data_IF_444687772052
#
_entry.id   IF_444687772052
#
_cell.length_a   1.000
_cell.length_b   1.000
_cell.length_c   1.000
_cell.angle_alpha   90.00
_cell.angle_beta   90.00
_cell.angle_gamma   90.00
#
_symmetry.space_group_name_H-M   'P 1'
#
loop_
_entity.id
_entity.type
_entity.pdbx_description
1 polymer ?
#
# COMPACT_ATOMS: atom_id res chain seq x y z
N UNK A 1 6.80 -35.14 -63.25
CA UNK A 1 7.26 -35.58 -62.00
C UNK A 1 7.60 -34.33 -60.88
N UNK A 2 6.60 -33.84 -60.54
CA UNK A 2 6.50 -33.03 -59.99
C UNK A 2 7.08 -33.02 -58.46
N UNK A 3 8.02 -32.93 -57.76
CA UNK A 3 8.02 -32.70 -56.30
C UNK A 3 8.11 -31.19 -56.32
N UNK A 4 6.53 -31.53 -55.18
CA UNK A 4 6.24 -30.20 -54.19
C UNK A 4 7.07 -30.12 -53.08
N UNK A 5 8.00 -29.15 -52.85
CA UNK A 5 9.13 -28.40 -51.85
C UNK A 5 7.73 -28.08 -50.86
N UNK A 6 7.11 -28.37 -49.73
CA UNK A 6 6.56 -28.19 -48.68
C UNK A 6 7.43 -27.54 -47.80
N UNK A 7 7.57 -26.18 -48.19
CA UNK A 7 8.54 -25.23 -47.06
C UNK A 7 7.59 -24.81 -45.60
N UNK A 8 7.90 -25.78 -44.41
CA UNK A 8 7.23 -25.74 -43.72
C UNK A 8 8.59 -24.50 -42.21
N UNK A 9 7.15 -23.42 -42.98
CA UNK A 9 7.52 -22.19 -41.65
C UNK A 9 7.55 -22.34 -40.19
N UNK A 10 8.40 -22.86 -39.54
CA UNK A 10 8.23 -22.67 -37.91
C UNK A 10 8.25 -21.27 -37.64
N UNK A 11 6.90 -21.20 -37.22
CA UNK A 11 6.61 -19.72 -36.80
C UNK A 11 6.89 -20.07 -35.41
N UNK A 12 8.27 -19.75 -34.80
CA UNK A 12 8.78 -19.32 -33.39
C UNK A 12 7.88 -18.70 -32.69
N UNK A 13 6.71 -18.08 -32.24
CA UNK A 13 5.88 -17.71 -31.17
C UNK A 13 7.20 -17.13 -30.20
N UNK A 14 7.39 -16.53 -30.09
CA UNK A 14 8.46 -15.99 -28.69
C UNK A 14 7.41 -15.12 -27.63
N UNK A 15 6.44 -16.27 -26.94
CA UNK A 15 5.77 -15.67 -25.76
C UNK A 15 6.76 -15.09 -24.62
N UNK A 16 7.20 -13.98 -24.67
CA UNK A 16 7.86 -13.02 -23.48
C UNK A 16 6.52 -13.25 -22.34
N UNK A 17 6.83 -14.28 -21.60
CA UNK A 17 5.92 -14.13 -20.42
C UNK A 17 6.22 -13.04 -19.45
N UNK A 18 5.43 -11.83 -19.93
CA UNK A 18 5.56 -10.53 -18.89
C UNK A 18 4.94 -10.95 -17.39
N UNK A 19 6.23 -11.08 -16.90
CA UNK A 19 6.08 -11.78 -14.65
C UNK A 19 5.53 -10.16 -15.01
N UNK A 20 4.29 -10.41 -14.31
CA UNK A 20 3.68 -9.67 -13.30
C UNK A 20 4.75 -9.22 -12.12
N UNK A 21 5.49 -8.32 -11.93
CA UNK A 21 6.59 -8.42 -10.49
C UNK A 21 5.06 -7.84 -9.53
N UNK A 22 4.96 -8.78 -8.77
CA UNK A 22 4.08 -9.17 -7.83
C UNK A 22 4.89 -8.27 -6.69
N UNK A 23 4.40 -7.15 -6.31
CA UNK A 23 5.27 -6.14 -5.12
C UNK A 23 5.07 -6.44 -3.79
N UNK A 24 5.61 -6.95 -2.90
CA UNK A 24 5.31 -7.32 -1.02
C UNK A 24 4.15 -6.45 -0.73
N UNK A 25 3.30 -7.11 0.16
CA UNK A 25 2.16 -6.77 0.59
C UNK A 25 2.64 -6.78 2.11
N UNK A 26 2.39 -5.78 2.79
CA UNK A 26 2.02 -5.18 4.07
C UNK A 26 1.48 -6.59 4.47
N UNK A 27 2.01 -7.56 5.67
CA UNK A 27 0.96 -8.83 6.41
C UNK A 27 0.50 -7.83 7.55
N UNK A 28 -0.92 -8.65 7.57
CA UNK A 28 -1.98 -8.53 8.70
C UNK A 28 -2.58 -9.84 8.77
N UNK A 29 -3.20 -10.05 10.17
CA UNK A 29 -4.21 -11.27 10.55
C UNK A 29 -5.63 -10.21 10.45
N UNK A 30 -6.23 -11.21 10.03
CA UNK A 30 -7.75 -10.72 10.15
C UNK A 30 -8.30 -11.47 11.51
N UNK A 31 -8.47 -10.94 12.78
CA UNK A 31 -8.80 -10.55 14.12
C UNK A 31 -10.11 -11.19 14.24
N UNK A 32 -11.37 -10.02 13.35
CA UNK A 32 -12.79 -10.10 13.32
C UNK A 32 -13.62 -9.51 11.84
N UNK A 33 -14.62 -10.09 11.89
CA UNK A 33 -14.98 -9.64 10.48
C UNK A 33 -16.34 -9.23 11.00
N UNK A 34 -16.96 -8.12 10.70
CA UNK A 34 -18.31 -7.59 10.80
C UNK A 34 -18.63 -7.12 10.04
N UNK A 35 -19.79 -7.69 9.07
CA UNK A 35 -20.82 -7.56 7.45
C UNK A 35 -18.87 -7.58 6.73
N UNK A 36 -19.35 -6.18 6.17
CA UNK A 36 -18.16 -5.56 5.13
C UNK A 36 -16.64 -4.84 5.63
N UNK A 37 -16.43 -5.23 7.10
CA UNK A 37 -15.50 -4.66 8.64
C UNK A 37 -14.72 -5.37 8.44
N UNK A 38 -13.43 -5.56 8.59
CA UNK A 38 -12.47 -6.51 9.02
C UNK A 38 -11.47 -5.68 10.20
N UNK A 39 -11.96 -6.34 11.26
CA UNK A 39 -10.57 -5.76 12.59
C UNK A 39 -9.00 -6.30 11.94
N UNK A 40 -8.23 -6.15 11.77
CA UNK A 40 -6.98 -6.67 11.35
C UNK A 40 -6.16 -5.99 12.60
N UNK A 41 -5.32 -7.03 12.58
CA UNK A 41 -3.79 -6.98 13.39
C UNK A 41 -2.67 -6.74 12.66
N UNK A 42 -2.42 -5.58 12.61
CA UNK A 42 -0.86 -5.33 11.66
C UNK A 42 0.93 -5.25 12.53
N UNK A 43 1.15 -6.37 12.25
CA UNK A 43 2.49 -6.51 13.27
C UNK A 43 3.49 -5.33 13.13
N UNK A 44 4.71 -5.09 13.72
CA UNK A 44 5.97 -4.08 13.18
C UNK A 44 6.25 -4.11 12.28
N UNK A 45 6.34 -2.58 11.30
CA UNK A 45 6.43 -3.14 9.79
C UNK A 45 7.64 -1.62 9.72
N UNK A 46 8.67 -2.29 8.83
CA UNK A 46 9.57 -0.82 8.36
C UNK A 46 8.80 -0.28 7.71
N UNK A 47 9.06 0.92 7.89
CA UNK A 47 8.43 2.39 7.08
C UNK A 47 9.19 3.64 6.93
N UNK A 48 8.61 4.30 5.57
CA UNK A 48 9.01 5.41 5.55
C UNK A 48 7.50 6.61 5.90
N UNK A 49 7.91 7.68 5.84
CA UNK A 49 6.76 8.94 5.91
C UNK A 49 7.51 9.93 5.38
N UNK A 50 6.53 11.11 4.82
CA UNK A 50 6.36 12.10 4.39
C UNK A 50 5.59 12.99 5.08
N UNK A 51 5.25 13.56 6.35
CA UNK A 51 4.67 15.04 6.23
C UNK A 51 4.41 16.31 5.84
N UNK A 52 3.51 16.31 4.68
CA UNK A 52 3.82 18.04 4.76
C UNK A 52 2.76 18.65 3.82
N UNK A 53 2.38 19.99 3.68
CA UNK A 53 1.48 20.95 3.24
C UNK A 53 1.52 20.63 1.19
N UNK A 54 2.15 19.72 1.11
CA UNK A 54 2.49 19.93 -0.51
C UNK A 54 1.41 18.53 -0.92
N UNK A 55 0.97 18.68 -2.03
CA UNK A 55 0.41 17.70 -3.13
C UNK A 55 0.57 15.89 -2.84
N UNK A 56 -0.24 15.56 -2.79
CA UNK A 56 0.06 13.99 -3.24
C UNK A 56 1.45 13.29 -3.72
N UNK A 57 1.03 13.88 -4.78
CA UNK A 57 2.32 14.02 -6.06
C UNK A 57 3.51 14.15 -5.90
N UNK A 58 4.05 15.39 -4.97
CA UNK A 58 5.18 15.48 -4.48
C UNK A 58 5.24 14.81 -2.92
N UNK A 59 4.53 14.13 -2.22
CA UNK A 59 5.10 13.30 -1.28
C UNK A 59 5.41 12.09 -1.62
N UNK A 60 4.52 11.75 -2.63
CA UNK A 60 4.99 10.13 -3.42
C UNK A 60 6.10 10.00 -4.06
N UNK A 61 6.59 11.25 -4.94
CA UNK A 61 7.84 12.02 -5.34
C UNK A 61 8.81 11.65 -4.58
N UNK A 62 8.53 12.41 -3.12
CA UNK A 62 9.71 12.28 -2.08
C UNK A 62 10.19 10.96 -1.27
N UNK A 63 8.95 10.15 -1.29
CA UNK A 63 8.91 8.60 -0.89
C UNK A 63 9.62 8.12 -1.47
N UNK A 64 9.39 7.98 -3.39
CA UNK A 64 10.12 7.43 -4.13
C UNK A 64 11.31 7.78 -4.47
N UNK A 65 12.22 8.64 -4.68
CA UNK A 65 13.09 8.98 -4.55
C UNK A 65 14.11 8.41 -3.36
N UNK A 66 13.73 8.71 -2.55
CA UNK A 66 14.35 7.53 -1.24
C UNK A 66 14.80 5.97 -1.55
N UNK A 67 13.35 5.74 -1.68
CA UNK A 67 13.44 3.98 -2.63
C UNK A 67 14.47 3.76 -3.53
N UNK A 68 14.58 4.97 -4.79
CA UNK A 68 15.13 5.05 -6.08
C UNK A 68 16.91 5.10 -5.35
N UNK A 69 17.12 4.89 -4.21
CA UNK A 69 18.74 5.44 -3.47
C UNK A 69 18.92 6.88 -2.93
N UNK A 70 17.95 7.79 -2.80
CA UNK A 70 18.26 9.03 -2.41
C UNK A 70 18.47 8.56 -0.85
N UNK A 71 18.99 7.67 -0.23
CA UNK A 71 19.52 7.86 1.31
C UNK A 71 21.39 7.34 1.50
N UNK A 72 21.77 7.42 2.47
CA UNK A 72 22.88 7.50 2.74
C UNK A 72 23.60 6.36 2.15
N UNK A 73 23.47 4.82 1.85
CA UNK A 73 24.08 3.71 1.40
C UNK A 73 23.46 3.88 -0.14
N UNK A 74 22.94 4.44 -0.58
CA UNK A 74 22.38 4.69 -1.91
C UNK A 74 22.44 3.83 -2.22
N UNK A 75 21.27 2.89 -1.49
CA UNK A 75 20.61 1.43 -1.91
C UNK A 75 18.83 1.48 -2.60
N UNK A 76 19.05 0.99 -3.68
CA UNK A 76 17.61 0.47 -4.22
C UNK A 76 17.06 -0.33 -3.43
N UNK A 77 15.33 -0.16 -3.03
CA UNK A 77 14.35 -0.75 -2.30
C UNK A 77 13.68 -1.22 -2.88
N UNK A 78 13.38 -2.25 -2.78
CA UNK A 78 11.95 -2.25 -3.70
C UNK A 78 10.72 -1.97 -3.83
N UNK A 79 9.84 -1.47 -4.66
CA UNK A 79 8.54 -0.77 -4.09
C UNK A 79 7.58 -2.24 -3.53
N UNK A 80 6.97 -1.72 -2.39
CA UNK A 80 6.16 -2.20 -2.19
C UNK A 80 4.19 -1.99 -1.71
N UNK A 81 3.23 -2.76 -1.42
CA UNK A 81 2.09 -2.55 -1.22
C UNK A 81 1.11 -2.57 0.33
N UNK A 82 0.53 -1.47 0.69
CA UNK A 82 0.15 -0.74 0.21
C UNK A 82 0.78 0.88 0.26
N UNK A 83 0.51 2.12 -0.19
CA UNK A 83 0.84 3.06 -0.30
C UNK A 83 -0.03 3.62 1.25
N UNK A 84 -0.11 4.13 1.96
CA UNK A 84 -0.79 4.81 3.32
C UNK A 84 -0.68 5.94 2.50
N UNK A 85 -2.02 6.78 2.98
CA UNK A 85 -2.74 8.72 2.82
C UNK A 85 -3.57 9.09 3.61
N UNK A 86 -2.86 10.01 4.19
CA UNK A 86 -4.19 11.07 5.03
C UNK A 86 -4.08 12.28 4.56
N UNK A 87 -5.09 13.19 4.13
CA UNK A 87 -5.52 14.12 3.71
C UNK A 87 -5.42 14.61 4.71
N UNK A 88 -5.90 14.58 6.39
CA UNK A 88 -5.66 15.10 7.77
C UNK A 88 -4.68 15.97 8.32
N UNK A 89 -3.57 14.73 8.02
CA UNK A 89 -2.37 15.10 8.31
C UNK A 89 -1.29 15.48 7.70
N UNK A 90 -1.64 15.42 6.00
CA UNK A 90 -0.73 15.62 5.14
C UNK A 90 0.02 14.24 4.95
N UNK A 91 -0.30 13.44 5.24
CA UNK A 91 0.79 12.31 5.21
C UNK A 91 0.84 10.95 4.42
N UNK A 92 1.71 10.72 3.91
CA UNK A 92 1.89 9.78 3.17
C UNK A 92 3.10 8.62 3.29
N UNK A 93 2.83 7.73 3.50
CA UNK A 93 3.76 6.33 4.22
C UNK A 93 3.58 5.45 3.26
N UNK A 94 4.71 4.71 2.72
CA UNK A 94 5.28 3.62 2.39
C UNK A 94 6.13 2.36 3.33
N UNK A 95 5.58 1.41 2.89
CA UNK A 95 6.01 0.22 3.98
C UNK A 95 6.97 -0.60 3.20
N UNK A 96 8.39 -0.72 3.92
CA UNK A 96 9.58 -1.01 3.60
C UNK A 96 9.79 -3.04 3.28
N UNK A 97 10.42 -3.20 2.31
CA UNK A 97 10.94 -4.50 2.20
C UNK A 97 10.35 -5.40 3.60
N UNK A 98 10.33 -6.82 4.33
CA UNK A 98 10.49 -7.27 5.55
C UNK A 98 11.58 -7.19 5.77
N UNK A 99 12.57 -7.39 5.14
CA UNK A 99 13.96 -7.30 5.33
C UNK A 99 14.97 -6.35 6.15
N UNK A 100 14.14 -5.05 6.17
CA UNK A 100 14.67 -4.08 7.02
C UNK A 100 13.84 -3.90 8.61
N UNK A 101 12.74 -5.28 8.56
CA UNK A 101 12.44 -5.44 10.29
C UNK A 101 13.52 -5.78 10.98
N UNK A 102 14.28 -6.39 10.56
CA UNK A 102 15.99 -7.11 11.68
C UNK A 102 17.18 -6.38 10.92
N UNK A 103 16.88 -5.66 9.87
CA UNK A 103 18.23 -4.89 9.47
C UNK A 103 18.10 -3.27 10.11
N UNK A 104 19.37 -2.90 9.55
CA UNK A 104 18.78 -1.08 9.70
C UNK A 104 18.49 -0.54 8.11
N UNK A 105 17.15 0.25 8.45
CA UNK A 105 17.17 1.28 7.47
C UNK A 105 17.98 2.11 6.95
N UNK A 106 18.06 2.14 5.79
CA UNK A 106 19.14 3.37 5.12
C UNK A 106 18.48 4.64 5.63
N UNK A 107 19.07 5.76 5.91
CA UNK A 107 18.70 7.12 6.17
C UNK A 107 18.66 8.06 4.89
N UNK A 108 17.41 8.33 5.23
CA UNK A 108 17.12 8.90 4.15
C UNK A 108 17.95 10.19 4.03
N UNK A 109 18.17 10.92 2.77
CA UNK A 109 19.17 12.80 2.67
C UNK A 109 18.49 12.98 2.30
N UNK A 110 16.96 13.31 2.11
CA UNK A 110 16.02 13.84 2.50
C UNK A 110 14.93 14.49 4.00
N UNK A 111 15.38 15.53 4.25
CA UNK A 111 15.20 15.91 5.60
C UNK A 111 13.52 15.40 6.23
N UNK A 112 12.66 15.47 4.78
CA UNK A 112 11.37 15.68 5.23
C UNK A 112 10.83 14.25 5.11
N UNK A 113 11.97 13.59 4.48
CA UNK A 113 11.23 11.55 4.84
C UNK A 113 11.66 11.12 6.26
N UNK A 114 10.80 10.49 6.90
CA UNK A 114 11.53 9.92 8.01
C UNK A 114 11.44 8.02 7.80
N UNK A 115 12.12 7.80 8.53
CA UNK A 115 12.41 6.43 8.04
C UNK A 115 12.38 5.72 9.82
N UNK A 116 11.60 4.49 10.04
CA UNK A 116 11.26 3.98 11.24
C UNK A 116 10.32 2.82 11.57
N UNK A 117 10.42 2.04 12.14
CA UNK A 117 9.72 0.75 12.77
C UNK A 117 8.24 1.20 13.34
N UNK A 118 7.01 0.76 12.74
CA UNK A 118 5.97 0.48 13.22
C UNK A 118 5.47 0.11 14.04
N UNK A 119 5.13 0.64 15.22
CA UNK A 119 4.31 -0.41 16.28
C UNK A 119 3.44 -1.18 16.07
N UNK A 120 3.23 -2.62 16.75
CA UNK A 120 1.94 -3.28 16.21
C UNK A 120 0.44 -2.56 16.47
N UNK A 121 -0.32 -2.58 15.74
CA UNK A 121 -1.83 -1.88 15.81
C UNK A 121 -3.00 -2.81 15.28
N UNK A 122 -4.25 -2.27 15.77
CA UNK A 122 -5.61 -2.79 15.24
C UNK A 122 -6.11 -1.44 14.30
N UNK A 123 -6.22 -2.19 13.25
CA UNK A 123 -7.52 -1.52 12.59
C UNK A 123 -8.17 -1.82 12.14
N UNK A 124 -9.50 -1.03 12.40
CA UNK A 124 -10.47 -1.36 11.51
C UNK A 124 -10.72 -1.13 9.63
N UNK A 125 -10.79 -1.79 8.70
CA UNK A 125 -11.05 -1.73 7.47
C UNK A 125 -11.84 -2.09 6.82
N UNK A 126 -12.21 -1.18 5.83
CA UNK A 126 -13.60 -1.53 4.66
C UNK A 126 -12.22 -1.70 2.85
N UNK A 127 -12.79 -2.41 2.52
CA UNK A 127 -12.52 -2.46 0.83
C UNK A 127 -13.30 -1.92 -0.03
N UNK A 128 -12.66 -1.22 -1.12
CA UNK A 128 -13.57 -0.98 -2.01
C UNK A 128 -12.87 -1.21 -3.97
N UNK A 129 -13.67 -1.06 -4.28
CA UNK A 129 -12.82 -0.91 -6.01
C UNK A 129 -12.83 0.23 -7.07
N UNK A 130 -11.98 0.60 -7.99
CA UNK A 130 -12.16 1.21 -9.05
C UNK A 130 -11.25 2.54 -9.02
N UNK A 131 -11.30 3.47 -9.52
CA UNK A 131 -10.26 4.62 -9.00
C UNK A 131 -11.24 5.32 -7.73
N UNK A 132 -10.29 5.63 -7.02
CA UNK A 132 -10.41 6.42 -5.77
C UNK A 132 -10.41 8.27 -6.16
N UNK A 133 -11.56 8.72 -5.08
CA UNK A 133 -11.34 10.22 -5.27
C UNK A 133 -12.11 10.59 -3.99
N UNK A 134 -12.20 12.14 -3.78
CA UNK A 134 -12.53 12.42 -2.61
C UNK A 134 -14.00 11.99 -1.94
N UNK A 135 -14.95 12.16 -2.54
CA UNK A 135 -15.79 11.94 -2.55
C UNK A 135 -16.27 10.34 -1.72
N UNK A 136 -15.75 9.55 -3.22
CA UNK A 136 -15.49 7.77 -2.69
C UNK A 136 -14.98 8.02 -0.99
N UNK A 137 -13.67 8.03 -1.26
CA UNK A 137 -12.91 7.87 0.10
C UNK A 137 -13.59 8.60 1.89
N UNK A 138 -14.41 9.62 1.02
CA UNK A 138 -15.35 9.96 1.97
C UNK A 138 -16.16 9.24 2.35
N UNK A 139 -17.28 8.72 1.69
CA UNK A 139 -18.25 7.66 1.62
C UNK A 139 -17.67 6.73 2.40
N UNK A 140 -16.90 5.70 2.01
CA UNK A 140 -16.28 4.92 2.80
C UNK A 140 -15.76 5.01 4.31
N UNK A 141 -15.06 6.50 4.14
CA UNK A 141 -14.66 6.81 5.70
C UNK A 141 -15.85 6.91 6.59
N UNK A 142 -17.27 7.15 6.34
CA UNK A 142 -18.04 7.06 6.65
C UNK A 142 -19.06 6.08 7.21
N UNK A 143 -18.69 5.54 6.26
CA UNK A 143 -19.20 3.43 6.33
C UNK A 143 -18.69 3.54 7.36
N UNK A 144 -17.16 2.90 7.52
CA UNK A 144 -16.16 2.76 8.44
C UNK A 144 -16.64 2.67 9.89
N UNK A 145 -16.71 4.23 9.87
CA UNK A 145 -16.93 4.66 11.50
C UNK A 145 -18.21 4.66 11.86
N UNK A 146 -19.13 4.43 11.03
CA UNK A 146 -20.82 4.47 11.42
C UNK A 146 -20.50 2.47 12.06
N UNK A 147 -20.10 2.32 11.37
CA UNK A 147 -19.67 0.36 11.74
C UNK A 147 -18.71 0.35 13.23
N UNK A 148 -17.49 1.49 13.15
CA UNK A 148 -17.43 1.51 14.22
C UNK A 148 -17.81 1.57 15.71
N UNK A 149 -18.41 2.75 15.61
CA UNK A 149 -19.18 3.26 16.65
C UNK A 149 -21.02 2.54 16.94
N UNK A 150 -21.61 1.36 15.99
CA UNK A 150 -22.55 0.40 16.36
C UNK A 150 -22.19 -0.60 17.62
N UNK A 151 -20.46 -1.11 16.91
CA UNK A 151 -19.77 -2.00 17.88
C UNK A 151 -19.09 -1.38 19.09
N UNK A 152 -19.27 -0.32 19.07
CA UNK A 152 -19.04 0.30 20.87
C UNK A 152 -17.27 0.06 20.53
N UNK A 153 -16.61 0.34 19.27
CA UNK A 153 -14.93 0.02 19.38
C UNK A 153 -14.67 2.04 19.85
N UNK A 154 -13.13 2.36 20.29
CA UNK A 154 -13.31 3.40 20.09
C UNK A 154 -11.89 3.43 19.06
N UNK A 155 -12.06 4.87 18.65
CA UNK A 155 -11.45 5.04 17.05
C UNK A 155 -10.11 5.72 18.11
N UNK A 156 -8.87 5.52 17.99
CA UNK A 156 -7.63 6.40 18.32
C UNK A 156 -6.87 7.01 17.28
N UNK A 157 -7.21 6.72 15.90
CA UNK A 157 -6.35 7.84 14.77
C UNK A 157 -7.65 8.39 13.72
N UNK A 158 -6.82 9.53 12.98
CA UNK A 158 -7.34 9.72 12.07
C UNK A 158 -7.72 8.75 11.15
N UNK A 159 -8.39 8.74 9.44
CA UNK A 159 -8.06 7.63 8.92
C UNK A 159 -7.07 7.68 8.06
N UNK A 160 -6.81 6.39 7.02
CA UNK A 160 -5.84 6.55 6.07
C UNK A 160 -6.61 5.75 4.73
N UNK A 161 -6.14 5.91 3.73
CA UNK A 161 -6.48 5.76 2.20
C UNK A 161 -5.22 4.82 2.04
N UNK A 162 -5.88 3.25 1.79
CA UNK A 162 -5.28 2.71 1.25
C UNK A 162 -4.95 2.46 -0.11
N UNK A 163 -3.50 2.50 -0.86
CA UNK A 163 -3.65 2.37 -2.44
C UNK A 163 -2.35 1.29 -2.77
N UNK A 164 -3.25 -0.27 -3.52
CA UNK A 164 -2.90 -1.09 -4.00
C UNK A 164 -2.36 -1.49 -5.35
N UNK A 165 -2.78 -0.73 -6.07
CA UNK A 165 -2.41 -0.79 -8.02
C UNK A 165 -1.76 0.64 -8.05
N UNK A 166 -0.81 0.26 -9.00
CA UNK A 166 -0.29 1.45 -9.86
C UNK A 166 -1.15 2.12 -10.47
N UNK A 167 -1.19 3.96 -10.80
CA UNK A 167 -2.42 4.42 -11.43
C UNK A 167 -2.72 4.26 -12.67
N UNK A 168 -1.91 3.31 -13.16
CA UNK A 168 -1.61 3.00 -14.66
C UNK A 168 -3.16 1.83 -14.75
N UNK A 169 -3.14 1.05 -13.54
CA UNK A 169 -4.30 -0.54 -13.64
C UNK A 169 -5.67 0.41 -13.30
N UNK A 170 -6.78 0.11 -14.55
CA UNK A 170 -7.65 0.47 -14.81
C UNK A 170 -8.88 -0.31 -14.58
N UNK A 171 -8.55 -1.60 -14.36
CA UNK A 171 -9.48 -2.37 -13.75
C UNK A 171 -9.36 -3.49 -12.66
N UNK A 172 -10.09 -3.87 -11.84
CA UNK A 172 -10.11 -4.46 -10.56
C UNK A 172 -8.93 -3.77 -9.76
N UNK A 173 -8.87 -2.03 -9.53
CA UNK A 173 -8.76 -1.92 -8.59
C UNK A 173 -8.51 -2.21 -6.75
N UNK A 174 -7.75 -2.38 -5.95
CA UNK A 174 -7.94 -2.72 -4.91
C UNK A 174 -7.68 -1.29 -3.85
N UNK A 175 -8.43 -0.97 -3.58
CA UNK A 175 -8.02 0.67 -2.22
C UNK A 175 -8.91 0.04 -1.16
N UNK A 176 -8.54 0.95 0.09
CA UNK A 176 -8.65 0.60 1.35
C UNK A 176 -9.30 1.70 2.15
N UNK A 177 -9.77 1.88 3.44
CA UNK A 177 -10.06 2.71 4.35
C UNK A 177 -9.62 2.40 5.18
N UNK A 178 -8.86 2.82 5.97
CA UNK A 178 -8.25 2.36 7.39
C UNK A 178 -8.68 3.13 8.28
N UNK A 179 -8.59 2.85 9.78
CA UNK A 179 -8.95 3.69 11.44
C UNK A 179 -8.25 2.86 12.23
N UNK A 180 -7.42 3.30 12.72
CA UNK A 180 -7.04 2.85 13.88
C UNK A 180 -8.01 2.08 15.35
N UNK A 181 -8.10 1.53 15.79
CA UNK A 181 -8.90 0.93 16.94
C UNK A 181 -8.32 0.52 18.02
N UNK A 182 -9.16 0.89 19.19
CA UNK A 182 -8.73 -0.06 20.53
C UNK A 182 -9.39 -1.27 20.46
N UNK A 183 -8.87 -2.78 20.42
CA UNK A 183 -9.27 -3.68 19.98
C UNK A 183 -8.29 -4.33 20.84
N UNK A 184 -7.60 -4.21 21.61
CA UNK A 184 -6.59 -5.04 22.88
C UNK A 184 -7.28 -5.94 24.06
N UNK A 185 -8.52 -5.22 24.32
CA UNK A 185 -9.53 -5.86 25.12
C UNK A 185 -10.90 -6.70 24.66
N UNK A 186 -10.82 -6.77 23.54
CA UNK A 186 -12.14 -7.57 23.27
C UNK A 186 -11.77 -9.56 22.79
#
# INVERSE_FOLDING_TARGET
>A
MNKYLILTVFLFLNTTMVMSQKYETQEYEVVDQIDKIEIRYYPSAPMIRVSSNQSRNNNFGKLFRYIAGNNIDEEKIAMTTPVYMSDQSKTMEFVLPKKFLSGEIPVPNDNDVEAYISKPKYYAAIKYSGYSNNKKEENYRQELVKAIQDINLKILSEHFVLSYDAPTKFYNRRNEVLIQVDYSNW
#
